data_IF_947366430257
#
_entry.id   IF_947366430257
#
_cell.length_a   1.000
_cell.length_b   1.000
_cell.length_c   1.000
_cell.angle_alpha   90.00
_cell.angle_beta   90.00
_cell.angle_gamma   90.00
#
_symmetry.space_group_name_H-M   'P 1'
#
loop_
_entity.id
_entity.type
_entity.pdbx_description
1 polymer ?
#
# COMPACT_ATOMS: atom_id res chain seq x y z
N UNK A 1 -12.25 -7.11 -29.83
CA UNK A 1 -14.11 -7.45 -29.46
C UNK A 1 -13.78 -6.74 -27.93
N UNK A 2 -14.18 -6.09 -27.23
CA UNK A 2 -13.86 -5.75 -25.86
C UNK A 2 -14.59 -6.35 -24.73
N UNK A 3 -15.70 -6.97 -25.68
CA UNK A 3 -16.13 -8.39 -24.80
C UNK A 3 -15.43 -9.46 -24.38
N UNK A 4 -14.53 -9.83 -25.49
CA UNK A 4 -14.36 -11.15 -25.06
C UNK A 4 -12.24 -10.53 -24.36
N UNK A 5 -12.13 -9.18 -24.39
CA UNK A 5 -10.63 -9.08 -23.42
C UNK A 5 -11.37 -9.19 -22.13
N UNK A 6 -12.41 -7.93 -21.84
CA UNK A 6 -13.40 -8.10 -20.77
C UNK A 6 -13.45 -9.25 -20.45
N UNK A 7 -14.20 -10.37 -20.66
CA UNK A 7 -13.92 -11.99 -20.53
C UNK A 7 -12.87 -12.40 -20.11
N UNK A 8 -11.62 -12.76 -20.37
CA UNK A 8 -10.31 -13.02 -20.37
C UNK A 8 -9.74 -11.99 -19.15
N UNK A 9 -9.99 -10.91 -18.97
CA UNK A 9 -9.34 -10.09 -18.03
C UNK A 9 -10.27 -10.09 -16.78
N UNK A 10 -11.47 -10.55 -16.60
CA UNK A 10 -12.32 -10.79 -15.66
C UNK A 10 -13.10 -11.83 -14.93
N UNK A 11 -12.30 -12.99 -15.62
CA UNK A 11 -13.30 -14.32 -15.29
C UNK A 11 -14.19 -14.73 -14.20
N UNK A 12 -14.61 -13.87 -13.41
CA UNK A 12 -15.48 -13.80 -12.07
C UNK A 12 -16.64 -13.21 -12.42
N UNK A 13 -17.99 -12.47 -11.96
CA UNK A 13 -18.99 -11.64 -12.30
C UNK A 13 -18.29 -10.71 -11.32
N UNK A 14 -18.26 -9.61 -12.51
CA UNK A 14 -18.44 -8.20 -12.47
C UNK A 14 -18.34 -7.58 -11.13
N UNK A 15 -17.62 -7.40 -10.14
CA UNK A 15 -18.03 -6.50 -9.51
C UNK A 15 -17.91 -4.32 -9.86
N UNK A 16 -18.24 -4.26 -8.94
CA UNK A 16 -19.10 -2.61 -9.29
C UNK A 16 -17.58 -2.23 -9.21
N UNK A 17 -16.14 -2.23 -8.56
CA UNK A 17 -15.28 -1.94 -8.72
C UNK A 17 -14.65 -2.12 -10.15
N UNK A 18 -14.58 -3.81 -10.62
CA UNK A 18 -14.03 -3.71 -11.83
C UNK A 18 -14.73 -3.35 -12.90
N UNK A 19 -16.07 -2.69 -12.98
CA UNK A 19 -16.60 -2.27 -13.88
C UNK A 19 -16.61 -0.79 -13.88
N UNK A 20 -16.20 0.16 -12.90
CA UNK A 20 -15.69 0.97 -12.77
C UNK A 20 -14.30 1.32 -13.45
N UNK A 21 -13.34 0.44 -12.93
CA UNK A 21 -11.81 0.62 -13.91
C UNK A 21 -11.91 -0.30 -15.22
N UNK A 22 -12.75 -0.77 -15.46
CA UNK A 22 -12.80 -0.79 -16.90
C UNK A 22 -13.45 -0.01 -17.64
N UNK A 23 -14.87 0.45 -17.12
CA UNK A 23 -15.62 1.87 -17.81
C UNK A 23 -14.44 3.09 -18.10
N UNK A 24 -13.17 3.42 -16.80
CA UNK A 24 -12.07 4.60 -17.26
C UNK A 24 -11.58 3.72 -18.01
N UNK A 25 -11.48 2.75 -17.90
CA UNK A 25 -9.49 2.14 -18.88
C UNK A 25 -10.41 2.34 -20.55
N UNK A 26 -12.04 2.03 -20.65
CA UNK A 26 -12.22 2.24 -21.95
C UNK A 26 -12.17 3.63 -22.62
N UNK A 27 -12.23 4.09 -21.96
CA UNK A 27 -12.90 5.85 -22.07
C UNK A 27 -11.57 6.14 -23.02
N UNK A 28 -10.27 5.57 -22.19
CA UNK A 28 -9.25 6.23 -23.15
C UNK A 28 -8.78 5.74 -23.88
N UNK A 29 -9.28 4.40 -24.92
CA UNK A 29 -9.38 3.91 -26.50
C UNK A 29 -10.00 4.71 -27.34
N UNK A 30 -10.73 5.46 -27.01
CA UNK A 30 -11.45 6.47 -27.87
C UNK A 30 -10.34 7.80 -28.23
N UNK A 31 -9.88 7.70 -29.26
CA UNK A 31 -8.69 8.73 -29.30
C UNK A 31 -9.13 9.68 -29.86
N UNK A 32 -10.36 9.50 -30.72
CA UNK A 32 -11.10 11.18 -31.26
C UNK A 32 -12.16 11.49 -30.58
N UNK A 33 -12.49 11.27 -28.85
CA UNK A 33 -12.84 12.04 -28.08
C UNK A 33 -11.99 12.83 -27.06
N UNK A 34 -11.03 11.72 -26.91
CA UNK A 34 -9.50 11.85 -25.85
C UNK A 34 -8.07 11.83 -26.70
N UNK A 35 -8.32 13.15 -27.35
CA UNK A 35 -7.05 12.98 -28.23
C UNK A 35 -5.33 13.23 -27.64
N UNK A 36 -5.77 13.05 -25.80
CA UNK A 36 -4.51 14.09 -24.82
C UNK A 36 -5.14 13.48 -23.61
N UNK A 37 -3.91 12.28 -23.12
CA UNK A 37 -4.25 12.26 -21.61
C UNK A 37 -2.90 12.76 -20.94
N UNK A 38 -3.56 13.31 -19.68
CA UNK A 38 -3.06 13.81 -18.99
C UNK A 38 -2.59 13.30 -17.46
N UNK A 39 -1.46 12.88 -16.84
CA UNK A 39 -1.29 12.20 -16.09
C UNK A 39 -0.41 13.17 -15.16
N UNK A 40 -1.08 12.75 -13.90
CA UNK A 40 -0.79 13.34 -12.53
C UNK A 40 -0.16 12.36 -11.89
N UNK A 41 0.38 12.57 -10.56
CA UNK A 41 1.30 12.06 -9.83
C UNK A 41 0.49 11.13 -9.16
N UNK A 42 0.79 9.54 -9.02
CA UNK A 42 -0.41 8.98 -8.37
C UNK A 42 -0.27 8.83 -6.80
N UNK A 43 0.65 9.02 -6.32
CA UNK A 43 0.51 9.47 -4.70
C UNK A 43 -0.68 10.66 -4.54
N UNK A 44 -1.48 11.28 -5.35
CA UNK A 44 -2.46 11.84 -5.09
C UNK A 44 -3.51 11.13 -4.75
N UNK A 45 -3.86 9.57 -5.19
CA UNK A 45 -4.73 9.02 -4.75
C UNK A 45 -4.20 7.71 -4.29
N UNK A 46 -3.25 7.19 -4.45
CA UNK A 46 -2.59 5.95 -3.76
C UNK A 46 -0.66 6.22 -3.75
N UNK A 47 -0.77 7.05 -2.71
CA UNK A 47 0.53 7.34 -2.26
C UNK A 47 1.72 6.27 -1.97
N UNK A 48 0.98 5.70 -1.10
CA UNK A 48 1.79 4.03 -0.65
C UNK A 48 1.75 3.16 -1.86
N UNK A 49 0.91 3.15 -2.90
CA UNK A 49 0.94 2.50 -3.94
C UNK A 49 0.64 0.63 -3.93
N UNK A 50 -0.58 0.77 -2.80
CA UNK A 50 -0.91 -0.79 -2.60
C UNK A 50 -2.42 -0.59 -2.75
N UNK A 51 -2.90 -0.27 -3.44
CA UNK A 51 -4.84 0.21 -3.62
C UNK A 51 -5.01 -0.88 -5.07
N UNK A 52 -3.50 -1.12 -6.37
CA UNK A 52 -3.53 -2.06 -6.92
C UNK A 52 -2.96 -3.08 -6.33
N UNK A 53 -2.75 -3.28 -5.22
CA UNK A 53 -2.16 -4.49 -4.94
C UNK A 53 -3.66 -5.60 -4.16
N UNK A 54 -4.41 -4.73 -3.33
CA UNK A 54 -5.60 -4.76 -2.42
C UNK A 54 -6.67 -4.84 -3.78
N UNK A 55 -6.89 -4.53 -4.57
CA UNK A 55 -7.88 -4.57 -5.87
C UNK A 55 -7.45 -5.92 -6.64
N UNK A 56 -5.96 -6.32 -6.68
CA UNK A 56 -5.99 -7.63 -7.07
C UNK A 56 -6.32 -8.66 -6.29
N UNK A 57 -5.51 -8.62 -4.70
CA UNK A 57 -6.15 -9.36 -4.13
C UNK A 57 -7.95 -9.74 -4.09
N UNK A 58 -8.10 -8.78 -4.18
CA UNK A 58 -9.80 -8.79 -3.86
C UNK A 58 -10.57 -9.45 -5.30
N UNK A 59 -10.02 -9.28 -6.89
CA UNK A 59 -10.22 -9.62 -7.57
C UNK A 59 -10.05 -11.08 -7.93
N UNK A 60 -8.66 -12.01 -7.03
CA UNK A 60 -8.33 -13.21 -7.42
C UNK A 60 -8.61 -13.99 -6.55
N UNK A 61 -9.43 -13.74 -5.24
CA UNK A 61 -9.72 -14.04 -4.10
C UNK A 61 -8.90 -14.19 -3.17
N UNK A 62 -8.14 -13.89 -3.04
CA UNK A 62 -6.83 -14.05 -2.18
C UNK A 62 -5.34 -14.42 -2.83
N UNK A 63 -4.18 -14.03 -1.85
CA UNK A 63 -2.78 -14.34 -2.40
C UNK A 63 -3.10 -15.88 -3.09
N UNK A 64 -3.51 -16.98 -2.63
CA UNK A 64 -3.49 -17.92 -3.41
C UNK A 64 -4.01 -18.06 -4.98
N UNK A 65 -5.00 -17.26 -4.94
CA UNK A 65 -5.90 -16.97 -6.17
C UNK A 65 -4.29 -16.17 -7.19
N UNK A 66 -4.18 -15.10 -6.67
CA UNK A 66 -3.17 -14.26 -7.14
C UNK A 66 -1.91 -14.94 -7.78
N UNK A 67 -1.54 -15.79 -6.74
CA UNK A 67 -0.48 -16.11 -7.14
C UNK A 67 -0.83 -17.49 -8.30
N UNK A 68 -1.86 -18.50 -8.40
CA UNK A 68 -2.19 -18.37 -9.59
C UNK A 68 -2.65 -17.98 -10.95
N UNK A 69 -2.81 -16.61 -11.00
CA UNK A 69 -3.30 -15.69 -11.77
C UNK A 69 -1.97 -15.17 -12.39
N UNK A 70 -0.90 -15.16 -11.52
CA UNK A 70 0.68 -14.86 -12.29
C UNK A 70 1.02 -16.26 -11.99
N UNK A 71 0.86 -17.50 -12.31
CA UNK A 71 1.99 -18.49 -12.76
C UNK A 71 2.55 -19.00 -11.74
N UNK A 72 2.36 -18.42 -10.32
CA UNK A 72 3.44 -18.67 -9.26
C UNK A 72 2.80 -19.85 -8.34
N UNK A 73 2.66 -21.02 -8.89
CA UNK A 73 2.11 -21.68 -7.93
C UNK A 73 3.34 -22.77 -7.18
N UNK A 74 4.74 -22.42 -7.22
CA UNK A 74 5.49 -22.64 -6.32
C UNK A 74 5.71 -21.03 -4.89
N UNK A 75 4.93 -20.35 -5.06
CA UNK A 75 4.67 -19.68 -3.55
C UNK A 75 4.38 -19.95 -2.52
N UNK A 76 5.30 -20.07 -1.81
CA UNK A 76 4.36 -20.28 -0.33
C UNK A 76 4.80 -19.03 0.52
N UNK A 77 5.14 -18.04 0.32
CA UNK A 77 6.06 -16.91 1.51
C UNK A 77 5.20 -15.51 0.25
N UNK A 78 4.55 -14.63 0.84
CA UNK A 78 4.54 -13.02 0.59
C UNK A 78 5.73 -12.18 1.77
N UNK A 79 6.11 -11.37 0.93
CA UNK A 79 6.22 -10.13 2.08
C UNK A 79 6.43 -9.07 1.50
N UNK A 80 5.46 -8.21 2.13
CA UNK A 80 5.32 -6.84 2.39
C UNK A 80 5.79 -5.98 3.19
N UNK A 81 6.87 -5.19 2.56
CA UNK A 81 7.41 -4.05 3.12
C UNK A 81 6.26 -2.47 2.64
N UNK A 82 5.81 -2.01 3.62
CA UNK A 82 5.06 -0.91 3.70
C UNK A 82 5.97 0.46 4.43
N UNK A 83 6.66 0.88 3.43
CA UNK A 83 7.55 2.61 3.81
C UNK A 83 6.77 3.58 4.00
N UNK A 84 6.54 4.34 4.59
CA UNK A 84 5.84 5.49 4.76
C UNK A 84 6.67 6.49 5.68
N UNK A 85 6.51 7.33 4.89
CA UNK A 85 7.73 8.57 5.26
C UNK A 85 6.71 9.97 4.82
N UNK A 86 6.06 9.97 5.63
CA UNK A 86 4.68 10.66 5.79
C UNK A 86 5.17 12.13 6.41
N UNK A 87 5.06 13.06 6.30
CA UNK A 87 5.16 14.52 6.16
C UNK A 87 4.48 15.08 7.66
N UNK A 88 4.48 15.34 8.57
CA UNK A 88 3.30 16.31 9.35
C UNK A 88 2.63 17.51 8.84
N UNK A 89 1.27 17.05 9.05
CA UNK A 89 0.45 18.36 8.74
C UNK A 89 0.71 19.91 8.92
N UNK A 90 0.83 20.89 8.26
CA UNK A 90 1.00 22.01 8.28
C UNK A 90 0.15 22.54 9.66
N UNK A 91 0.79 22.09 10.87
CA UNK A 91 -0.33 22.98 12.45
C UNK A 91 0.15 24.39 12.21
N UNK A 92 1.14 25.27 11.40
CA UNK A 92 1.51 26.87 11.40
C UNK A 92 -0.52 27.35 11.63
N UNK A 93 -1.07 27.27 10.51
CA UNK A 93 -2.45 27.90 9.90
C UNK A 93 -3.27 27.81 11.16
N UNK A 94 -3.15 26.67 11.99
CA UNK A 94 -3.97 26.81 13.08
C UNK A 94 -4.09 27.68 14.11
N UNK A 95 -2.40 28.00 14.05
CA UNK A 95 -2.32 29.08 15.23
C UNK A 95 -1.96 30.67 14.11
N UNK A 96 -3.06 30.98 13.27
CA UNK A 96 -2.83 32.06 12.91
C UNK A 96 -4.60 32.09 12.56
N UNK A 97 -4.88 33.32 13.30
CA UNK A 97 -6.29 34.16 13.15
C UNK A 97 -6.65 34.59 11.98
N UNK A 98 -5.48 34.53 10.21
CA UNK A 98 -5.72 35.34 9.54
C UNK A 98 -6.49 34.13 8.85
N UNK A 99 -6.90 34.26 7.80
CA UNK A 99 -7.50 33.66 6.83
C UNK A 99 -6.45 32.78 5.50
N UNK A 100 -6.54 32.00 5.44
CA UNK A 100 -5.29 31.14 4.93
C UNK A 100 -5.49 31.57 3.49
N UNK A 101 -4.51 31.78 2.90
CA UNK A 101 -3.72 32.31 1.68
C UNK A 101 -4.53 31.12 0.44
N UNK A 102 -4.67 31.13 -0.39
CA UNK A 102 -4.81 30.68 -1.40
C UNK A 102 -3.65 29.46 -1.70
N UNK A 103 -2.84 29.73 -1.81
CA UNK A 103 -1.45 28.44 -2.13
C UNK A 103 -1.70 27.77 -0.38
N UNK A 104 -1.77 28.25 0.39
CA UNK A 104 -1.95 27.49 1.84
C UNK A 104 -3.43 26.38 1.63
N UNK A 105 -4.18 27.00 0.58
CA UNK A 105 -5.40 26.18 0.92
C UNK A 105 -5.45 25.09 -0.34
N UNK A 106 -4.25 25.40 -1.07
CA UNK A 106 -4.04 24.33 -2.23
C UNK A 106 -3.37 23.34 -2.00
N UNK A 107 -2.17 23.41 -0.92
CA UNK A 107 -1.30 22.56 -0.18
C UNK A 107 -2.44 21.54 0.29
N UNK A 108 -3.18 22.11 1.55
CA UNK A 108 -3.99 21.50 2.41
C UNK A 108 -4.69 20.26 1.56
N UNK A 109 -5.33 20.89 0.54
CA UNK A 109 -6.38 20.17 -0.67
C UNK A 109 -5.69 18.71 -1.42
N UNK A 110 -4.04 19.17 -1.53
CA UNK A 110 -3.31 17.74 -1.63
C UNK A 110 -3.17 17.66 -1.00
N UNK A 111 -2.96 17.51 0.31
CA UNK A 111 -1.97 17.03 1.78
C UNK A 111 -2.66 15.98 2.76
N UNK A 112 -4.25 16.60 2.95
CA UNK A 112 -5.10 15.80 3.49
C UNK A 112 -5.49 14.85 3.06
N UNK A 113 -6.26 14.50 1.50
CA UNK A 113 -6.50 13.34 1.48
C UNK A 113 -5.23 12.22 0.53
N UNK A 114 -3.94 12.99 0.57
CA UNK A 114 -2.89 12.02 0.49
C UNK A 114 -3.01 11.34 1.68
N UNK A 115 -2.44 11.54 2.95
CA UNK A 115 -2.57 11.50 4.39
C UNK A 115 -3.85 10.92 4.57
N UNK A 116 -4.71 10.98 4.56
CA UNK A 116 -5.41 9.88 4.71
C UNK A 116 -6.28 8.90 3.94
N UNK A 117 -5.93 9.00 2.97
CA UNK A 117 -6.09 7.53 1.80
C UNK A 117 -4.85 6.75 2.06
N UNK A 118 -3.79 7.43 2.31
CA UNK A 118 -2.12 6.55 2.68
C UNK A 118 -2.67 5.57 3.83
N UNK A 119 -3.46 6.46 5.15
CA UNK A 119 -3.72 5.66 6.01
C UNK A 119 -4.65 4.36 6.63
N UNK A 120 -5.58 4.80 5.53
CA UNK A 120 -7.33 3.97 5.36
C UNK A 120 -6.39 2.68 4.13
N UNK A 121 -5.66 3.21 3.19
CA UNK A 121 -5.29 1.56 2.46
C UNK A 121 -4.06 1.12 2.95
N UNK A 122 -3.87 1.65 4.46
CA UNK A 122 -2.36 0.88 5.30
C UNK A 122 -3.60 -0.07 5.89
N UNK A 123 -4.49 0.70 6.66
CA UNK A 123 -5.65 -0.13 7.66
C UNK A 123 -6.38 -1.11 6.78
N UNK A 124 -6.48 -0.91 5.72
CA UNK A 124 -7.43 -1.96 4.71
C UNK A 124 -6.72 -3.34 4.51
N UNK A 125 -5.59 -2.86 4.18
CA UNK A 125 -4.57 -3.65 3.99
C UNK A 125 -3.91 -4.73 4.98
N UNK A 126 -3.99 -4.04 6.21
CA UNK A 126 -4.03 -4.49 7.70
C UNK A 126 -5.11 -5.72 7.76
N UNK A 127 -6.21 -5.37 8.09
CA UNK A 127 -7.42 -5.94 8.39
C UNK A 127 -7.43 -6.98 7.06
N UNK A 128 -7.45 -6.94 6.01
CA UNK A 128 -7.13 -7.95 4.78
C UNK A 128 -6.63 -9.27 5.19
N UNK A 129 -5.40 -9.09 5.49
CA UNK A 129 -4.15 -9.57 6.20
C UNK A 129 -4.52 -10.70 7.18
N UNK A 130 -4.74 -9.83 8.65
CA UNK A 130 -5.27 -10.34 9.89
C UNK A 130 -6.74 -11.41 9.34
N UNK A 131 -7.92 -11.48 8.53
CA UNK A 131 -9.22 -12.24 8.29
C UNK A 131 -8.46 -13.29 7.36
N UNK A 132 -7.88 -12.86 6.79
CA UNK A 132 -7.06 -13.72 5.78
C UNK A 132 -6.22 -14.96 6.79
N UNK A 133 -5.27 -14.47 7.39
CA UNK A 133 -4.66 -15.54 9.00
C UNK A 133 -5.66 -16.12 9.61
N UNK A 134 -7.18 -15.59 9.94
CA UNK A 134 -7.59 -16.14 10.33
C UNK A 134 -8.37 -17.25 9.58
N UNK A 135 -9.09 -16.95 8.76
CA UNK A 135 -9.25 -18.28 7.97
C UNK A 135 -8.19 -19.16 7.60
N UNK A 136 -7.31 -19.07 7.96
CA UNK A 136 -5.89 -19.84 7.13
C UNK A 136 -5.84 -21.17 9.13
N UNK A 137 -5.88 -20.14 9.81
CA UNK A 137 -6.03 -20.68 11.51
C UNK A 137 -7.10 -21.83 11.37
N UNK A 138 -8.29 -21.07 11.12
CA UNK A 138 -9.71 -22.11 11.06
C UNK A 138 -9.59 -23.64 10.36
N UNK A 139 -8.99 -23.05 8.66
CA UNK A 139 -9.08 -24.15 7.87
C UNK A 139 -8.14 -25.33 8.70
N UNK A 140 -7.01 -24.99 9.02
CA UNK A 140 -5.35 -25.90 9.41
C UNK A 140 -6.62 -26.44 10.84
N UNK A 141 -7.18 -25.90 11.39
CA UNK A 141 -8.05 -26.62 12.42
C UNK A 141 -9.42 -28.07 12.05
N UNK A 142 -9.49 -27.66 10.75
CA UNK A 142 -10.66 -28.48 9.99
C UNK A 142 -10.24 -29.56 9.11
N UNK A 143 -8.94 -29.23 8.45
CA UNK A 143 -7.99 -29.98 7.63
C UNK A 143 -7.08 -30.89 8.27
N UNK A 144 -7.62 -32.14 8.88
CA UNK A 144 -6.40 -33.48 8.44
C UNK A 144 -6.16 -33.63 7.19
N UNK A 145 -5.02 -33.86 7.08
CA UNK A 145 -3.99 -34.07 5.84
C UNK A 145 -4.26 -34.31 4.90
N UNK A 146 -3.71 -33.43 3.42
CA UNK A 146 -4.08 -33.62 2.15
C UNK A 146 -4.42 -32.20 1.82
N UNK A 147 -4.84 -31.25 1.93
CA UNK A 147 -5.19 -30.01 0.94
C UNK A 147 -4.13 -29.25 1.09
N UNK A 148 -3.67 -28.88 -0.74
CA UNK A 148 -2.23 -28.20 -1.21
C UNK A 148 -2.38 -26.64 -0.69
N UNK A 149 -3.22 -26.32 -0.13
CA UNK A 149 -3.13 -25.00 0.59
C UNK A 149 -2.40 -24.62 2.28
N UNK A 150 -2.33 -25.77 2.68
CA UNK A 150 -1.18 -25.69 3.54
C UNK A 150 -0.27 -25.06 4.13
N UNK A 151 0.14 -23.93 3.55
CA UNK A 151 1.45 -23.29 3.79
C UNK A 151 1.55 -21.99 2.83
N UNK A 152 0.78 -20.76 2.47
CA UNK A 152 1.28 -19.88 2.41
C UNK A 152 1.04 -19.32 3.29
N UNK A 153 2.65 -18.68 3.78
CA UNK A 153 2.77 -17.20 4.92
C UNK A 153 2.94 -16.15 4.17
N UNK A 154 2.52 -15.14 5.59
CA UNK A 154 2.96 -13.75 4.33
C UNK A 154 3.42 -13.01 6.03
N UNK A 155 4.42 -11.74 5.29
CA UNK A 155 4.85 -10.71 6.42
C UNK A 155 4.23 -9.56 6.27
N UNK A 156 3.93 -8.96 6.97
CA UNK A 156 3.34 -7.23 6.75
C UNK A 156 4.56 -6.25 7.92
N UNK A 157 5.57 -6.27 6.98
CA UNK A 157 6.43 -4.75 7.68
C UNK A 157 6.13 -3.24 7.59
N UNK A 158 6.64 -2.22 8.28
CA UNK A 158 5.87 -1.44 8.36
C UNK A 158 6.92 -0.70 9.12
N UNK A 159 7.28 0.41 7.60
CA UNK A 159 8.64 1.35 8.09
C UNK A 159 7.43 2.43 8.56
N UNK A 160 7.75 3.41 9.62
CA UNK A 160 6.99 4.51 9.53
C UNK A 160 7.90 5.29 9.86
N UNK A 161 7.66 7.19 10.66
CA UNK A 161 8.06 7.66 11.92
C UNK A 161 6.87 7.25 12.94
N UNK A 162 5.99 6.83 13.02
CA UNK A 162 4.98 6.92 14.09
C UNK A 162 5.95 5.88 15.14
N UNK A 163 6.98 4.93 14.19
CA UNK A 163 7.30 4.31 15.42
C UNK A 163 8.55 4.75 16.19
N UNK A 164 8.85 5.94 16.15
CA UNK A 164 9.75 6.55 16.78
C UNK A 164 9.67 7.57 17.92
N UNK A 165 9.90 6.46 19.02
CA UNK A 165 9.56 6.84 20.38
C UNK A 165 9.84 8.59 21.22
N UNK A 166 11.16 8.50 20.45
CA UNK A 166 11.61 10.10 20.43
C UNK A 166 10.19 11.28 20.04
N UNK A 167 9.84 12.02 20.73
CA UNK A 167 9.03 12.67 19.89
C UNK A 167 10.06 14.04 19.38
N UNK A 168 10.91 14.43 19.61
CA UNK A 168 12.05 15.24 19.01
C UNK A 168 12.53 15.04 17.79
N UNK A 169 12.73 13.61 17.59
CA UNK A 169 13.61 12.72 16.51
C UNK A 169 12.45 12.19 15.12
N UNK A 170 10.76 12.28 15.79
CA UNK A 170 9.87 12.20 15.16
C UNK A 170 9.63 13.40 14.42
N UNK A 171 9.34 14.06 15.01
CA UNK A 171 9.04 15.62 14.33
C UNK A 171 10.16 16.07 13.94
N UNK A 172 11.25 15.91 13.75
CA UNK A 172 12.52 16.19 12.64
C UNK A 172 12.66 15.02 11.60
N UNK A 173 11.90 14.04 11.44
CA UNK A 173 12.13 13.13 10.50
C UNK A 173 10.45 13.66 9.50
N UNK A 174 9.60 13.79 10.53
CA UNK A 174 7.99 14.27 9.82
C UNK A 174 8.21 16.15 8.86
N UNK A 175 9.21 16.71 9.64
CA UNK A 175 9.96 18.37 9.24
C UNK A 175 10.37 17.93 8.05
N UNK A 176 11.22 16.98 7.73
CA UNK A 176 11.93 16.94 6.02
C UNK A 176 10.86 17.14 5.20
N UNK A 177 11.52 17.85 4.23
CA UNK A 177 10.29 18.35 2.89
C UNK A 177 10.61 17.03 1.41
N UNK A 178 9.72 17.29 0.85
CA UNK A 178 9.91 16.08 -0.24
C UNK A 178 10.52 17.16 -1.41
N UNK A 179 11.48 16.86 -1.19
CA UNK A 179 12.42 17.15 -2.52
C UNK A 179 13.61 16.11 -2.86
N UNK A 180 13.48 16.21 -4.19
CA UNK A 180 14.64 15.71 -5.45
C UNK A 180 16.43 15.35 -4.81
N UNK A 181 16.91 16.55 -4.19
CA UNK A 181 17.66 17.00 -3.11
C UNK A 181 17.13 16.90 -1.97
N UNK A 182 18.55 16.42 -1.10
CA UNK A 182 18.69 16.63 0.42
C UNK A 182 19.83 16.30 0.88
N UNK A 183 20.09 17.15 2.21
CA UNK A 183 21.46 17.06 2.47
C UNK A 183 22.37 15.50 2.96
N UNK A 184 23.68 15.20 2.48
CA UNK A 184 23.73 13.71 2.96
C UNK A 184 23.77 13.39 4.44
N UNK A 185 24.09 14.18 4.72
CA UNK A 185 23.58 14.27 6.44
C UNK A 185 21.91 13.77 7.03
N UNK A 186 21.42 14.24 6.17
CA UNK A 186 19.59 13.87 6.42
C UNK A 186 19.27 12.70 5.90
N UNK A 187 20.21 12.39 4.52
CA UNK A 187 19.91 10.84 3.85
C UNK A 187 20.85 9.91 4.51
N UNK A 188 21.60 10.11 5.34
CA UNK A 188 22.29 9.25 6.15
C UNK A 188 21.54 9.44 7.33
N UNK A 189 20.56 9.81 8.15
CA UNK A 189 19.78 9.73 9.01
C UNK A 189 18.78 8.79 8.76
N UNK A 190 18.30 9.02 7.59
CA UNK A 190 16.83 8.45 7.09
C UNK A 190 17.27 6.89 6.90
N UNK A 191 18.50 6.57 6.34
CA UNK A 191 18.69 5.36 6.32
C UNK A 191 19.16 4.28 7.73
N UNK A 192 19.69 4.74 8.67
CA UNK A 192 20.45 4.10 9.75
C UNK A 192 18.68 4.43 10.17
N UNK A 193 17.36 5.56 10.06
CA UNK A 193 16.11 5.38 11.21
C UNK A 193 15.62 4.14 10.08
N UNK A 194 15.60 4.15 8.63
CA UNK A 194 15.27 2.74 8.29
C UNK A 194 15.42 1.30 8.53
N UNK A 195 16.83 1.44 8.98
CA UNK A 195 17.30 0.05 9.41
C UNK A 195 16.92 0.14 10.61
N UNK A 196 16.97 1.03 11.87
CA UNK A 196 16.54 0.71 13.31
C UNK A 196 15.15 0.39 13.06
N UNK A 197 14.29 0.81 12.21
CA UNK A 197 12.89 0.61 12.52
C UNK A 197 12.57 -1.05 11.95
N UNK A 198 13.19 -1.39 10.55
CA UNK A 198 13.51 -3.21 10.47
C UNK A 198 13.51 -3.66 11.11
N UNK A 199 14.96 -3.51 12.40
CA UNK A 199 15.61 -4.47 13.23
C UNK A 199 14.51 -4.47 14.43
N UNK A 200 14.42 -3.34 14.53
CA UNK A 200 12.99 -3.23 15.84
C UNK A 200 11.85 -4.19 15.65
N UNK A 201 11.36 -4.14 13.80
CA UNK A 201 9.97 -4.96 14.17
C UNK A 201 9.94 -6.48 14.46
N UNK A 202 8.97 -6.67 14.87
CA UNK A 202 8.36 -8.02 15.02
C UNK A 202 8.30 -8.90 14.24
N UNK A 203 7.64 -8.72 12.93
CA UNK A 203 7.53 -9.23 12.10
C UNK A 203 8.45 -9.46 10.84
N UNK A 204 9.48 -8.54 11.08
CA UNK A 204 11.05 -8.70 10.27
C UNK A 204 11.82 -9.63 10.80
N UNK A 205 12.03 -9.91 12.40
CA UNK A 205 12.84 -10.97 12.89
C UNK A 205 12.06 -12.16 12.49
N UNK A 206 10.75 -12.21 12.83
CA UNK A 206 9.94 -13.68 12.54
C UNK A 206 10.18 -13.79 11.11
N UNK A 207 10.35 -13.35 9.91
CA UNK A 207 11.17 -13.27 8.38
C UNK A 207 12.09 -13.98 8.22
N UNK A 208 13.19 -13.63 9.36
CA UNK A 208 14.49 -13.99 9.18
C UNK A 208 14.76 -14.90 9.85
N UNK A 209 13.56 -15.57 10.93
CA UNK A 209 14.49 -16.83 11.52
C UNK A 209 13.42 -17.83 10.49
N UNK A 210 12.41 -17.08 10.16
CA UNK A 210 11.81 -18.50 8.83
C UNK A 210 12.27 -18.46 7.96
N UNK A 211 13.30 -17.62 7.52
CA UNK A 211 13.91 -17.65 6.46
C UNK A 211 15.42 -18.49 6.77
N UNK A 212 15.99 -18.15 8.04
CA UNK A 212 17.26 -19.30 8.32
C UNK A 212 16.98 -20.40 8.83
N UNK A 213 15.78 -20.65 9.22
CA UNK A 213 15.28 -22.55 9.24
C UNK A 213 15.43 -23.12 8.54
N UNK A 214 15.88 -22.84 6.87
CA UNK A 214 16.13 -23.74 5.87
C UNK A 214 17.03 -24.13 5.50
#
# INVERSE_FOLDING_TARGET
DSAAMEKAAFGAAPSARRMFKAAETSSYLDAAARPYIHLLDGGITDNIGLRGLLDRLAVEGGPAGMARALELDGLRKAVIIVVNAETAPDYALDRQEDVPTVNQVMRAIRDIPINRYSFETTELLRANFEHMADRMRTRRGEVRAGAADAGFDYHLIEVTFDAIADPQERDFFRAIPTSYSLPASTVDRLRQRARNALEASADYRRLLRDTDSR
#
